data_IF_784126996858
#
_entry.id   IF_784126996858
#
_cell.length_a   1.000
_cell.length_b   1.000
_cell.length_c   1.000
_cell.angle_alpha   90.00
_cell.angle_beta   90.00
_cell.angle_gamma   90.00
#
_symmetry.space_group_name_H-M   'P 1'
#
loop_
_entity.id
_entity.type
_entity.pdbx_description
1 polymer ?
#
# COMPACT_ATOMS: atom_id res chain seq x y z
N UNK A 1 -22.84 0.10 -12.60
CA UNK A 1 -22.63 1.20 -11.61
C UNK A 1 -21.67 1.38 -10.21
N UNK A 2 -21.63 0.31 -10.06
CA UNK A 2 -20.36 -0.31 -8.92
C UNK A 2 -19.70 0.11 -8.43
N UNK A 3 -18.37 -0.18 -9.99
CA UNK A 3 -16.89 0.19 -9.82
C UNK A 3 -16.23 1.31 -9.67
N UNK A 4 -17.48 2.73 -10.00
CA UNK A 4 -16.49 4.16 -9.69
C UNK A 4 -16.85 4.59 -8.76
N UNK A 5 -17.61 3.75 -7.66
CA UNK A 5 -17.96 4.13 -6.47
C UNK A 5 -16.38 3.82 -5.57
N UNK A 6 -16.16 2.50 -5.75
CA UNK A 6 -14.94 2.13 -4.48
C UNK A 6 -13.15 3.20 -4.89
N UNK A 7 -12.97 3.39 -6.18
CA UNK A 7 -12.06 4.27 -6.75
C UNK A 7 -12.42 5.42 -6.24
N UNK A 8 -13.46 5.94 -6.67
CA UNK A 8 -13.70 7.47 -7.02
C UNK A 8 -13.88 7.61 -4.61
N UNK A 9 -14.59 6.57 -3.68
CA UNK A 9 -14.13 6.83 -2.63
C UNK A 9 -12.40 6.81 -2.04
N UNK A 10 -11.97 6.35 -2.39
CA UNK A 10 -10.48 6.14 -2.37
C UNK A 10 -9.69 7.26 -2.94
N UNK A 11 -10.19 7.87 -3.82
CA UNK A 11 -9.16 9.16 -4.65
C UNK A 11 -9.96 10.12 -3.79
N UNK A 12 -11.36 10.57 -3.22
CA UNK A 12 -11.61 11.61 -2.46
C UNK A 12 -10.94 11.46 -1.01
N UNK A 13 -10.92 10.13 -0.55
CA UNK A 13 -10.34 9.93 0.59
C UNK A 13 -8.84 10.07 0.60
N UNK A 14 -7.93 9.56 0.06
CA UNK A 14 -6.51 10.30 -0.49
C UNK A 14 -6.08 11.40 -1.13
N UNK A 15 -7.14 12.32 -1.65
CA UNK A 15 -7.38 13.66 -1.30
C UNK A 15 -7.37 14.39 -0.32
N UNK A 16 -8.47 14.05 0.31
CA UNK A 16 -8.76 14.48 2.52
C UNK A 16 -7.15 14.49 3.09
N UNK A 17 -6.48 13.21 2.90
CA UNK A 17 -5.36 13.00 3.93
C UNK A 17 -4.19 14.03 3.32
N UNK A 18 -4.46 14.23 1.87
CA UNK A 18 -3.31 15.14 1.42
C UNK A 18 -3.12 16.30 1.62
N UNK A 19 -4.61 16.75 1.77
CA UNK A 19 -5.13 18.10 2.08
C UNK A 19 -4.97 18.72 3.47
N UNK A 20 -5.29 17.67 4.19
CA UNK A 20 -5.65 17.79 5.49
C UNK A 20 -4.80 17.06 6.74
N UNK A 21 -3.48 16.23 6.30
CA UNK A 21 -2.95 15.78 7.14
C UNK A 21 -1.49 16.58 7.40
N UNK A 22 -1.12 16.01 8.41
CA UNK A 22 -0.04 15.92 8.85
C UNK A 22 1.39 15.59 8.29
N UNK A 23 2.26 16.29 7.72
CA UNK A 23 3.39 16.06 6.77
C UNK A 23 3.92 14.76 7.54
N UNK A 24 3.84 14.33 8.46
CA UNK A 24 4.42 12.87 9.29
C UNK A 24 3.42 11.85 8.98
N UNK A 25 2.16 11.97 8.31
CA UNK A 25 1.81 10.51 8.00
C UNK A 25 2.38 9.45 6.91
N UNK A 26 2.24 7.97 7.11
CA UNK A 26 2.76 7.40 6.24
C UNK A 26 1.30 6.28 5.70
N UNK A 27 1.54 6.75 4.34
CA UNK A 27 -0.22 5.99 4.10
C UNK A 27 0.43 4.96 2.29
N UNK A 28 -0.59 3.61 2.47
CA UNK A 28 -0.44 2.74 1.94
C UNK A 28 -1.75 2.20 1.48
N UNK A 29 -1.57 2.25 0.40
CA UNK A 29 -3.15 1.67 -0.47
C UNK A 29 -3.65 0.09 -0.58
N UNK A 30 -4.46 -0.38 0.48
CA UNK A 30 -4.42 -1.95 -0.01
C UNK A 30 -5.75 -2.26 -0.55
N UNK A 31 -5.78 -3.29 -1.81
CA UNK A 31 -6.95 -4.04 -2.25
C UNK A 31 -6.96 -5.11 -1.57
N UNK A 32 -7.47 -4.93 -0.38
CA UNK A 32 -8.57 -5.97 -0.04
C UNK A 32 -9.25 -6.73 -0.55
N UNK A 33 -9.37 -8.09 0.05
CA UNK A 33 -10.54 -9.09 -0.02
C UNK A 33 -10.02 -9.98 -1.51
N UNK A 34 -8.92 -9.41 -2.31
CA UNK A 34 -8.36 -10.23 -3.53
C UNK A 34 -8.51 -12.19 -3.30
N UNK A 35 -8.96 -12.76 -2.46
CA UNK A 35 -10.10 -13.76 -2.40
C UNK A 35 -10.64 -14.51 -2.89
N UNK A 36 -11.69 -13.07 -3.35
CA UNK A 36 -12.98 -13.11 -4.29
C UNK A 36 -12.98 -12.41 -5.73
N UNK A 37 -12.09 -13.80 -6.06
CA UNK A 37 -11.73 -13.05 -7.62
C UNK A 37 -13.46 -12.77 -8.63
N UNK A 38 -13.90 -13.60 -8.49
CA UNK A 38 -14.95 -14.10 -9.30
C UNK A 38 -16.03 -12.69 -9.49
N UNK A 39 -16.22 -12.13 -8.10
CA UNK A 39 -16.67 -10.62 -7.46
C UNK A 39 -15.61 -9.87 -8.12
N UNK A 40 -14.58 -9.61 -8.56
CA UNK A 40 -13.56 -8.51 -8.98
C UNK A 40 -14.69 -7.41 -9.13
N UNK A 41 -14.86 -6.18 -8.74
CA UNK A 41 -15.03 -5.31 -8.94
C UNK A 41 -13.88 -4.11 -9.61
N UNK A 42 -12.81 -4.10 -9.21
CA UNK A 42 -12.29 -2.83 -9.35
C UNK A 42 -10.85 -4.00 -10.05
N UNK A 43 -10.57 -3.53 -10.75
CA UNK A 43 -8.90 -4.12 -11.38
C UNK A 43 -7.75 -3.72 -10.64
N UNK A 44 -6.94 -4.93 -10.72
CA UNK A 44 -5.64 -4.08 -9.65
C UNK A 44 -4.61 -3.19 -10.54
N UNK A 45 -5.17 -2.98 -11.64
CA UNK A 45 -4.05 -1.70 -13.16
C UNK A 45 -4.74 0.08 -12.48
N UNK A 46 -6.15 -0.39 -11.94
CA UNK A 46 -6.88 0.34 -11.05
C UNK A 46 -5.89 0.81 -10.30
N UNK A 47 -6.40 0.68 -9.36
CA UNK A 47 -5.65 0.51 -7.84
C UNK A 47 -3.97 0.85 -7.74
N UNK A 48 -3.23 0.52 -8.97
CA UNK A 48 -1.93 0.37 -8.95
C UNK A 48 -1.82 1.79 -9.56
N UNK A 49 -2.90 1.97 -10.14
CA UNK A 49 -2.51 3.44 -11.28
C UNK A 49 -3.00 4.60 -10.40
N UNK A 50 -3.83 4.26 -8.99
CA UNK A 50 -4.08 5.66 -7.97
C UNK A 50 -3.11 5.49 -7.49
N UNK A 51 -2.38 4.60 -6.88
CA UNK A 51 -1.26 4.57 -5.97
C UNK A 51 -0.17 5.38 -6.35
N UNK A 52 0.04 4.70 -7.69
CA UNK A 52 1.11 5.77 -8.87
C UNK A 52 0.79 7.42 -9.02
N UNK A 53 -0.54 7.79 -8.50
CA UNK A 53 -0.32 9.10 -8.65
C UNK A 53 -0.49 9.67 -7.56
N UNK A 54 -0.88 9.41 -6.63
CA UNK A 54 -0.93 9.91 -5.03
C UNK A 54 1.02 9.22 -4.44
N UNK A 55 1.81 8.88 -5.36
CA UNK A 55 3.33 8.62 -4.76
C UNK A 55 3.11 7.69 -3.57
N UNK A 56 2.42 6.51 -3.72
CA UNK A 56 2.05 5.45 -2.43
C UNK A 56 2.26 4.21 -2.65
N UNK A 57 2.72 3.14 -1.94
CA UNK A 57 2.60 1.63 -2.43
C UNK A 57 1.04 1.20 -2.21
N UNK A 58 1.26 0.46 -3.13
CA UNK A 58 0.21 -0.55 -2.98
C UNK A 58 0.02 -1.92 -3.83
N UNK A 59 -0.44 -2.63 -2.45
CA UNK A 59 -0.83 -3.79 -2.75
C UNK A 59 -2.20 -4.64 -2.35
N UNK A 60 -2.51 -5.83 -3.31
CA UNK A 60 -3.66 -6.66 -2.61
C UNK A 60 -3.60 -7.85 -1.61
N UNK A 61 -4.57 -7.75 -0.95
CA UNK A 61 -4.61 -8.29 0.36
C UNK A 61 -5.37 -9.23 0.66
N UNK A 62 -5.77 -9.91 1.65
CA UNK A 62 -7.10 -10.91 1.54
C UNK A 62 -6.93 -10.81 3.55
N UNK A 63 -7.88 -10.31 4.13
CA UNK A 63 -8.01 -11.00 5.88
C UNK A 63 -8.48 -12.22 6.22
N UNK A 64 -9.18 -12.65 4.98
CA UNK A 64 -9.68 -14.02 5.05
C UNK A 64 -8.72 -15.11 4.93
N UNK A 65 -7.76 -15.01 3.89
CA UNK A 65 -6.61 -16.13 3.30
C UNK A 65 -5.18 -16.04 4.24
N UNK A 66 -5.35 -14.88 5.15
CA UNK A 66 -3.93 -14.34 4.95
C UNK A 66 -2.81 -13.44 4.20
N UNK A 67 -3.52 -13.47 3.01
CA UNK A 67 -2.53 -13.10 1.55
C UNK A 67 -1.80 -11.56 1.97
N UNK A 68 -0.59 -11.34 2.14
CA UNK A 68 -0.37 -9.96 2.46
C UNK A 68 -0.46 -9.12 3.23
N UNK A 69 -1.09 -10.00 4.08
CA UNK A 69 -1.60 -9.12 5.06
C UNK A 69 -0.35 -8.27 6.34
N UNK A 70 0.71 -9.54 6.99
CA UNK A 70 1.90 -8.95 6.96
C UNK A 70 2.44 -7.64 6.96
N UNK A 71 2.85 -7.69 5.65
CA UNK A 71 3.80 -6.95 5.02
C UNK A 71 3.36 -5.56 4.90
N UNK A 72 2.00 -4.81 4.84
CA UNK A 72 1.57 -3.82 4.87
C UNK A 72 2.18 -3.27 5.91
N UNK A 73 1.50 -4.07 7.15
CA UNK A 73 1.77 -3.43 8.84
C UNK A 73 3.48 -3.52 9.28
N UNK A 74 4.19 -4.10 9.15
CA UNK A 74 5.58 -4.30 9.15
C UNK A 74 6.26 -3.10 8.50
N UNK A 75 6.13 -2.68 6.95
CA UNK A 75 6.30 -1.69 6.31
C UNK A 75 6.58 -0.31 6.88
N UNK A 76 4.45 -0.05 7.05
CA UNK A 76 4.64 1.32 7.76
C UNK A 76 5.21 1.44 9.26
N UNK A 77 4.89 0.38 9.95
CA UNK A 77 5.69 0.34 11.31
C UNK A 77 7.38 0.88 10.98
N UNK A 78 8.08 0.04 10.44
CA UNK A 78 9.55 0.67 10.05
C UNK A 78 9.38 2.17 9.11
N UNK A 79 8.76 2.65 8.54
CA UNK A 79 8.94 3.85 8.22
C UNK A 79 8.36 4.97 8.91
N UNK A 80 7.69 4.53 10.17
CA UNK A 80 7.25 5.48 11.09
C UNK A 80 8.18 5.84 11.96
N UNK A 81 8.93 4.42 12.41
CA UNK A 81 10.45 4.00 13.48
C UNK A 81 11.48 4.63 12.88
N UNK A 82 11.86 4.69 11.77
CA UNK A 82 12.46 5.41 10.64
C UNK A 82 12.61 7.39 11.29
N UNK A 83 11.34 7.67 10.43
CA UNK A 83 11.04 9.25 11.09
C UNK A 83 11.26 9.51 12.12
N UNK A 84 10.95 8.80 12.95
CA UNK A 84 11.35 9.27 15.28
C UNK A 84 12.46 9.53 15.08
N UNK A 85 13.04 8.57 14.53
CA UNK A 85 14.25 8.28 15.05
C UNK A 85 15.56 9.24 13.93
N UNK A 86 15.06 9.96 13.39
CA UNK A 86 16.25 10.76 12.77
C UNK A 86 17.41 10.96 13.12
N UNK A 87 18.06 9.94 12.35
CA UNK A 87 19.66 9.33 12.69
C UNK A 87 20.14 10.49 11.81
N UNK A 88 21.11 11.62 11.68
CA UNK A 88 21.72 12.44 11.17
C UNK A 88 22.53 11.82 9.89
N UNK A 89 22.83 10.33 9.56
CA UNK A 89 23.55 10.40 8.72
C UNK A 89 22.63 8.89 7.98
N UNK A 90 21.49 8.46 8.95
CA UNK A 90 20.92 7.08 8.33
C UNK A 90 20.15 7.63 7.09
N UNK A 91 20.32 6.68 5.84
CA UNK A 91 19.25 6.91 4.76
C UNK A 91 17.87 6.63 4.71
N UNK A 92 16.94 7.74 4.17
CA UNK A 92 15.81 7.40 4.23
C UNK A 92 15.09 6.12 4.10
N UNK A 93 14.16 5.62 4.78
CA UNK A 93 13.49 4.49 4.43
C UNK A 93 12.54 4.82 3.39
N UNK A 94 12.77 3.79 2.31
CA UNK A 94 11.77 3.83 1.08
C UNK A 94 10.59 3.09 1.25
N UNK A 95 9.74 3.38 2.06
CA UNK A 95 8.41 2.58 2.37
C UNK A 95 8.16 1.62 0.89
N UNK A 96 8.32 2.43 -0.55
CA UNK A 96 7.68 1.39 -1.83
C UNK A 96 8.93 0.87 -2.51
N UNK A 97 10.30 1.08 -1.90
CA UNK A 97 11.06 0.30 -2.39
C UNK A 97 11.19 -1.41 -1.10
N UNK A 98 10.64 -0.87 -0.41
CA UNK A 98 10.75 -1.94 0.63
C UNK A 98 9.68 -2.58 0.55
N UNK A 99 8.68 -2.25 -0.08
CA UNK A 99 7.42 -3.11 -0.13
C UNK A 99 7.69 -4.07 -1.79
N UNK A 100 7.94 -3.33 -2.83
CA UNK A 100 8.31 -3.95 -3.98
C UNK A 100 9.73 -4.62 -3.84
N UNK A 101 10.63 -4.86 -2.76
CA UNK A 101 11.55 -5.50 -2.95
C UNK A 101 10.65 -7.13 -1.74
N UNK A 102 10.42 -6.94 -1.03
CA UNK A 102 9.94 -7.87 -0.10
C UNK A 102 8.60 -9.19 -1.16
N UNK A 103 7.67 -7.83 -1.98
CA UNK A 103 6.88 -8.70 -3.03
C UNK A 103 7.58 -9.74 -3.81
N UNK A 104 9.16 -9.26 -4.64
CA UNK A 104 9.81 -10.21 -5.25
C UNK A 104 10.46 -11.11 -5.02
N UNK A 105 10.54 -10.94 -3.47
CA UNK A 105 11.29 -11.74 -2.59
C UNK A 105 10.29 -13.21 -2.13
N UNK A 106 9.10 -13.18 -2.39
CA UNK A 106 8.51 -14.25 -2.20
C UNK A 106 7.94 -14.90 -3.53
N UNK A 107 8.58 -14.71 -4.63
CA UNK A 107 8.46 -15.47 -6.12
C UNK A 107 9.91 -16.06 -6.22
N UNK A 108 10.58 -16.13 -5.98
CA UNK A 108 12.07 -16.76 -6.48
C UNK A 108 13.22 -17.84 -5.46
N UNK A 109 13.15 -19.22 -5.52
CA UNK A 109 14.39 -20.36 -5.34
C UNK A 109 13.25 -21.61 -4.41
N UNK A 110 12.75 -22.38 -5.05
CA UNK A 110 13.33 -23.88 -4.31
C UNK A 110 13.18 -24.40 -5.95
N UNK A 111 14.04 -24.89 -6.72
CA UNK A 111 14.34 -25.84 -7.62
C UNK A 111 16.16 -25.57 -7.54
#
# INVERSE_FOLDING_TARGET
>A
MQLLSAVFFSQAWLTEIHEFAHQNVVIMILGNKADVSHERVVKREEGEKLAKEFGVPFMETSAKSGLNVELPFTAVAKELKHREMKEPNEPKFQLQEYVNKEMKGAGCCRS
#
